data_IF_669208134510
#
_entry.id   IF_669208134510
#
_cell.length_a   1.000
_cell.length_b   1.000
_cell.length_c   1.000
_cell.angle_alpha   90.00
_cell.angle_beta   90.00
_cell.angle_gamma   90.00
#
_symmetry.space_group_name_H-M   'P 1'
#
loop_
_entity.id
_entity.type
_entity.pdbx_description
1 polymer ?
#
# COMPACT_ATOMS: atom_id res chain seq x y z
N UNK A 1 -11.21 -55.40 -14.29
CA UNK A 1 -11.71 -54.77 -12.99
C UNK A 1 -12.34 -53.60 -13.00
N UNK A 2 -13.12 -53.02 -13.86
CA UNK A 2 -14.30 -52.74 -13.81
C UNK A 2 -15.29 -52.39 -12.41
N UNK A 3 -15.20 -50.94 -11.85
CA UNK A 3 -16.41 -50.52 -11.46
C UNK A 3 -16.73 -48.90 -12.06
N UNK A 4 -17.89 -49.16 -12.40
CA UNK A 4 -18.43 -47.58 -13.03
C UNK A 4 -19.70 -46.93 -11.89
N UNK A 5 -19.96 -45.77 -12.37
CA UNK A 5 -21.36 -45.31 -11.88
C UNK A 5 -21.41 -44.69 -10.26
N UNK A 6 -22.16 -43.65 -10.39
CA UNK A 6 -22.80 -43.09 -10.80
C UNK A 6 -23.61 -41.97 -10.36
N UNK A 7 -24.64 -41.02 -11.24
CA UNK A 7 -25.55 -39.78 -10.93
C UNK A 7 -24.69 -38.29 -10.20
N UNK A 8 -24.96 -37.21 -10.73
CA UNK A 8 -25.79 -36.51 -11.12
C UNK A 8 -26.91 -36.19 -10.29
N UNK A 9 -27.15 -34.79 -9.76
CA UNK A 9 -27.79 -34.29 -8.97
C UNK A 9 -28.31 -32.53 -9.17
N UNK A 10 -28.34 -31.81 -10.16
CA UNK A 10 -29.47 -31.13 -9.78
C UNK A 10 -29.94 -29.64 -9.44
N UNK A 11 -29.63 -28.76 -10.73
CA UNK A 11 -28.83 -27.23 -10.08
C UNK A 11 -30.80 -27.12 -9.95
N UNK A 12 -30.65 -26.08 -9.13
CA UNK A 12 -32.28 -25.49 -8.34
C UNK A 12 -31.88 -23.38 -8.23
N UNK A 13 -32.70 -22.98 -9.39
CA UNK A 13 -32.30 -21.47 -9.20
C UNK A 13 -32.52 -20.51 -8.23
N UNK A 14 -32.53 -19.32 -8.18
CA UNK A 14 -32.75 -18.43 -7.61
C UNK A 14 -32.43 -17.02 -8.44
N UNK A 15 -33.29 -16.63 -9.33
CA UNK A 15 -33.38 -15.42 -9.84
C UNK A 15 -34.20 -14.37 -9.38
N UNK A 16 -33.25 -13.77 -8.14
CA UNK A 16 -33.95 -12.76 -7.46
C UNK A 16 -33.90 -11.19 -8.34
N UNK A 17 -34.48 -10.39 -8.87
CA UNK A 17 -34.81 -9.32 -9.53
C UNK A 17 -34.69 -8.04 -8.67
N UNK A 18 -34.12 -7.36 -8.28
CA UNK A 18 -33.93 -6.28 -7.75
C UNK A 18 -34.52 -5.01 -9.24
N UNK A 19 -35.70 -4.27 -8.61
CA UNK A 19 -36.23 -3.53 -9.74
C UNK A 19 -35.73 -1.94 -8.70
N UNK A 20 -35.12 -1.14 -9.57
CA UNK A 20 -34.24 0.40 -9.32
C UNK A 20 -35.12 1.26 -9.09
N UNK A 21 -36.50 1.71 -8.42
CA UNK A 21 -37.04 2.84 -8.77
C UNK A 21 -36.78 4.29 -9.28
N UNK A 22 -37.16 4.54 -10.76
CA UNK A 22 -36.61 5.74 -11.53
C UNK A 22 -37.48 6.98 -10.55
N UNK A 23 -36.47 7.65 -9.73
CA UNK A 23 -36.97 8.90 -8.92
C UNK A 23 -37.18 10.56 -9.63
N UNK A 24 -38.00 10.43 -9.96
CA UNK A 24 -37.81 12.24 -11.36
C UNK A 24 -38.67 12.93 -10.36
N UNK A 25 -37.89 13.89 -9.96
CA UNK A 25 -38.80 14.75 -8.84
C UNK A 25 -37.96 16.21 -9.63
N UNK A 26 -38.30 16.81 -10.95
CA UNK A 26 -37.77 18.29 -10.69
C UNK A 26 -39.10 18.98 -9.84
N UNK A 27 -38.60 19.72 -8.55
CA UNK A 27 -38.91 20.45 -8.13
C UNK A 27 -38.41 22.13 -8.81
N UNK A 28 -39.55 22.33 -9.66
CA UNK A 28 -39.67 23.90 -10.33
C UNK A 28 -39.61 25.06 -8.89
N UNK A 29 -38.16 25.52 -8.89
CA UNK A 29 -38.37 27.24 -8.01
C UNK A 29 -38.50 28.28 -8.20
N UNK A 30 -39.79 28.00 -8.30
CA UNK A 30 -40.48 29.12 -8.25
C UNK A 30 -39.92 31.29 -8.16
N UNK A 31 -39.12 32.03 -9.02
CA UNK A 31 -38.49 32.72 -8.88
C UNK A 31 -39.25 33.87 -8.09
N UNK A 32 -38.97 34.49 -6.50
CA UNK A 32 -39.94 35.87 -6.50
C UNK A 32 -39.66 36.77 -7.79
N UNK A 33 -40.67 37.59 -7.88
CA UNK A 33 -40.64 38.75 -8.73
C UNK A 33 -40.48 39.72 -7.50
N UNK A 34 -40.02 40.92 -8.11
CA UNK A 34 -39.14 42.24 -7.15
C UNK A 34 -37.59 42.73 -6.55
N UNK A 35 -36.99 42.71 -7.67
CA UNK A 35 -35.81 42.96 -7.56
C UNK A 35 -36.31 44.65 -7.79
N UNK A 36 -36.28 45.36 -6.55
CA UNK A 36 -36.39 46.89 -6.56
C UNK A 36 -35.29 47.85 -7.01
N UNK A 37 -35.54 48.51 -7.93
CA UNK A 37 -34.27 49.55 -8.41
C UNK A 37 -33.48 50.25 -7.57
N UNK A 38 -34.07 50.65 -6.01
CA UNK A 38 -33.71 51.61 -5.64
C UNK A 38 -32.60 51.19 -4.81
N UNK A 39 -31.75 50.56 -5.14
CA UNK A 39 -30.19 49.79 -4.72
C UNK A 39 -28.93 50.42 -5.27
N UNK A 40 -29.40 51.24 -6.60
CA UNK A 40 -28.25 51.37 -7.59
C UNK A 40 -27.59 53.21 -7.17
N UNK A 41 -28.26 53.82 -6.52
CA UNK A 41 -27.48 55.00 -6.24
C UNK A 41 -26.51 55.16 -4.95
N UNK A 42 -26.60 53.99 -4.55
CA UNK A 42 -25.66 53.53 -3.05
C UNK A 42 -24.30 52.72 -3.73
N UNK A 43 -24.05 52.57 -5.35
CA UNK A 43 -23.27 51.98 -5.83
C UNK A 43 -21.93 52.79 -6.33
N UNK A 44 -21.86 54.11 -6.25
CA UNK A 44 -21.32 55.17 -6.92
C UNK A 44 -19.77 55.58 -6.18
N UNK A 45 -20.41 55.27 -4.92
CA UNK A 45 -19.32 55.84 -3.83
C UNK A 45 -18.14 54.67 -3.88
N UNK A 46 -17.38 54.31 -4.81
CA UNK A 46 -16.53 52.87 -4.88
C UNK A 46 -15.34 53.41 -3.65
N UNK A 47 -15.14 53.35 -2.42
CA UNK A 47 -14.35 54.02 -1.92
C UNK A 47 -12.90 53.34 -2.79
N UNK A 48 -12.19 54.16 -2.59
CA UNK A 48 -10.69 54.50 -2.59
C UNK A 48 -9.77 53.88 -2.12
N UNK A 49 -9.78 53.35 -1.03
CA UNK A 49 -9.25 53.03 0.20
C UNK A 49 -9.92 51.25 -0.35
N UNK A 50 -10.86 50.86 -0.59
CA UNK A 50 -10.97 49.57 -0.77
C UNK A 50 -10.42 48.80 -2.28
N UNK A 51 -10.44 49.83 -3.10
CA UNK A 51 -10.01 49.59 -4.12
C UNK A 51 -8.42 49.23 -4.28
N UNK A 52 -7.50 50.10 -3.44
CA UNK A 52 -6.29 49.65 -2.46
C UNK A 52 -6.26 48.48 -2.16
N UNK A 53 -7.20 47.93 -1.24
CA UNK A 53 -7.29 47.10 -0.77
C UNK A 53 -7.28 45.66 -1.88
N UNK A 54 -7.88 45.41 -2.57
CA UNK A 54 -7.98 44.53 -3.38
C UNK A 54 -7.30 44.63 -4.57
N UNK A 55 -6.27 45.63 -4.93
CA UNK A 55 -5.23 45.50 -5.25
C UNK A 55 -3.89 44.85 -4.58
N UNK A 56 -3.60 45.17 -3.28
CA UNK A 56 -2.79 44.64 -2.30
C UNK A 56 -2.89 43.29 -2.44
N UNK A 57 -4.43 42.70 -2.55
CA UNK A 57 -4.58 41.19 -2.23
C UNK A 57 -4.55 40.64 -3.58
N UNK A 58 -4.60 41.37 -5.16
CA UNK A 58 -4.47 40.75 -5.95
C UNK A 58 -3.02 40.60 -6.43
N UNK A 59 -2.00 41.73 -5.86
CA UNK A 59 -0.57 41.01 -6.08
C UNK A 59 0.12 39.82 -5.11
N UNK A 60 -0.56 39.83 -3.72
CA UNK A 60 -0.30 38.89 -2.63
C UNK A 60 -0.62 37.61 -3.67
N UNK A 61 -1.84 37.38 -4.35
CA UNK A 61 -2.43 36.25 -5.08
C UNK A 61 -1.87 35.77 -6.57
N UNK A 62 -1.18 36.52 -7.17
CA UNK A 62 -0.43 36.96 -8.12
C UNK A 62 1.29 35.74 -7.48
N UNK A 63 1.54 36.70 -6.80
CA UNK A 63 2.59 35.81 -6.03
C UNK A 63 2.39 34.79 -5.83
N UNK A 64 1.34 34.17 -4.88
CA UNK A 64 1.38 32.98 -4.40
C UNK A 64 1.36 31.71 -5.62
N UNK A 65 0.34 32.49 -6.76
CA UNK A 65 0.32 31.81 -7.87
C UNK A 65 1.73 31.57 -9.04
N UNK A 66 2.77 32.40 -8.78
CA UNK A 66 3.80 32.32 -9.40
C UNK A 66 5.06 31.58 -8.21
N UNK A 67 4.77 31.62 -6.87
CA UNK A 67 5.36 30.36 -6.24
C UNK A 67 4.74 28.90 -5.80
N UNK A 68 3.59 28.71 -6.34
CA UNK A 68 2.65 27.34 -6.92
C UNK A 68 3.22 26.87 -8.37
N UNK A 69 3.37 28.05 -9.19
CA UNK A 69 3.93 27.90 -10.42
C UNK A 69 5.43 27.42 -10.70
N UNK A 70 6.17 27.63 -9.85
CA UNK A 70 7.49 28.04 -9.48
C UNK A 70 7.62 26.30 -8.99
N UNK A 71 6.93 26.19 -7.93
CA UNK A 71 6.98 24.50 -7.17
C UNK A 71 5.98 23.97 -8.05
N UNK A 72 5.82 24.15 -9.28
CA UNK A 72 5.16 23.26 -10.19
C UNK A 72 6.31 22.71 -11.53
N UNK A 73 7.45 23.47 -11.58
CA UNK A 73 8.22 22.96 -12.63
C UNK A 73 9.62 22.36 -12.02
N UNK A 74 9.41 21.48 -10.77
CA UNK A 74 10.15 20.44 -10.66
C UNK A 74 10.02 19.45 -11.57
N UNK A 75 10.58 19.91 -12.98
CA UNK A 75 10.82 18.36 -13.64
C UNK A 75 11.10 17.57 -13.10
N UNK A 76 10.24 16.25 -13.45
CA UNK A 76 9.94 15.25 -12.51
C UNK A 76 10.93 14.13 -13.08
N UNK A 77 12.34 14.61 -12.94
CA UNK A 77 13.46 13.97 -13.51
C UNK A 77 13.29 12.68 -12.79
N UNK A 78 12.91 11.78 -13.89
CA UNK A 78 12.91 10.00 -13.44
C UNK A 78 14.20 9.98 -12.86
N UNK A 79 14.39 9.33 -11.93
CA UNK A 79 15.52 8.31 -11.09
C UNK A 79 15.52 7.50 -12.55
N UNK A 80 16.73 7.66 -12.47
CA UNK A 80 17.27 6.33 -13.16
C UNK A 80 18.42 5.46 -12.53
N UNK A 81 18.75 3.93 -12.66
CA UNK A 81 19.83 3.43 -11.79
C UNK A 81 20.74 3.31 -12.78
N UNK A 82 22.12 2.98 -11.74
CA UNK A 82 22.99 2.87 -13.05
C UNK A 82 22.97 1.88 -14.98
N UNK A 83 21.93 0.99 -14.68
CA UNK A 83 21.50 0.73 -15.95
C UNK A 83 21.24 1.34 -16.87
N UNK A 84 20.26 2.97 -16.39
CA UNK A 84 19.50 3.82 -17.19
C UNK A 84 17.86 2.97 -17.26
N UNK A 85 17.70 1.95 -16.24
CA UNK A 85 16.40 1.79 -15.70
C UNK A 85 15.51 2.80 -14.81
N UNK A 86 14.31 3.33 -15.32
CA UNK A 86 13.43 4.01 -14.58
C UNK A 86 13.23 3.25 -13.04
N UNK A 87 13.13 4.16 -12.55
CA UNK A 87 12.83 4.17 -10.60
C UNK A 87 11.49 4.56 -10.09
N UNK A 88 10.56 3.62 -10.03
CA UNK A 88 9.71 4.97 -8.99
C UNK A 88 10.06 5.91 -7.95
N UNK A 89 9.06 6.88 -8.09
CA UNK A 89 9.22 7.64 -6.70
C UNK A 89 8.92 6.99 -5.84
N UNK A 90 9.54 7.19 -4.31
CA UNK A 90 9.21 6.58 -3.01
C UNK A 90 8.21 8.17 -2.18
N UNK A 91 7.04 7.51 -1.92
CA UNK A 91 6.25 8.54 -0.90
C UNK A 91 6.71 7.90 0.51
N UNK A 92 7.79 8.82 0.44
CA UNK A 92 8.62 8.83 1.94
C UNK A 92 7.52 9.25 2.81
N UNK A 93 6.88 10.51 2.30
CA UNK A 93 5.36 11.26 3.82
C UNK A 93 5.04 10.35 4.19
N UNK A 94 4.52 9.43 3.47
CA UNK A 94 3.09 7.96 3.54
C UNK A 94 3.84 7.40 4.30
N UNK A 95 5.25 6.80 4.33
CA UNK A 95 6.00 5.99 5.06
C UNK A 95 6.33 6.33 6.44
N UNK A 96 6.66 7.45 6.57
CA UNK A 96 6.92 8.32 7.76
C UNK A 96 5.24 8.23 8.31
N UNK A 97 4.13 8.69 8.29
CA UNK A 97 3.00 8.91 8.53
C UNK A 97 2.69 7.18 9.02
N UNK A 98 2.86 6.22 8.23
CA UNK A 98 2.42 4.60 8.67
C UNK A 98 3.49 4.24 9.89
N UNK A 99 5.08 4.96 9.58
CA UNK A 99 5.69 4.50 10.87
C UNK A 99 5.82 5.07 11.82
N UNK A 100 5.32 5.99 12.03
CA UNK A 100 4.14 6.61 13.36
C UNK A 100 3.80 5.75 13.96
N UNK A 101 2.44 5.71 13.06
CA UNK A 101 1.23 4.70 13.32
C UNK A 101 1.32 3.27 13.46
N UNK A 102 2.82 2.68 13.72
CA UNK A 102 3.18 1.49 14.03
C UNK A 102 3.73 1.68 15.39
N UNK A 103 4.94 2.85 15.63
CA UNK A 103 5.66 2.99 16.92
C UNK A 103 4.36 3.26 18.07
N UNK A 104 3.39 3.57 17.36
CA UNK A 104 2.62 4.01 18.45
C UNK A 104 1.50 2.82 19.12
N UNK A 105 1.10 1.95 17.99
CA UNK A 105 0.57 0.87 18.24
C UNK A 105 1.78 -0.04 19.17
N UNK A 106 2.59 -0.64 18.38
CA UNK A 106 3.88 -1.36 19.46
C UNK A 106 4.08 -0.83 21.22
N UNK A 107 4.11 0.74 20.75
CA UNK A 107 4.04 1.57 22.70
C UNK A 107 3.12 1.18 23.96
N UNK A 108 1.65 0.84 23.04
CA UNK A 108 0.09 1.23 23.44
C UNK A 108 0.73 -1.00 24.07
N UNK A 109 0.82 -1.44 23.33
CA UNK A 109 1.29 -3.27 23.43
C UNK A 109 1.92 -3.39 24.37
N UNK A 110 3.09 -2.47 25.07
CA UNK A 110 4.02 -2.83 25.80
C UNK A 110 3.55 -2.25 27.29
N UNK A 111 2.77 -1.14 27.65
CA UNK A 111 2.32 -0.34 28.57
C UNK A 111 1.05 -1.37 29.55
N UNK A 112 0.50 -1.87 28.60
CA UNK A 112 -1.01 -2.53 29.39
C UNK A 112 -0.52 -3.89 29.73
N UNK A 113 0.36 -3.70 31.14
CA UNK A 113 0.45 -4.63 32.00
C UNK A 113 -0.17 -5.86 33.06
N UNK A 114 -1.72 -5.62 32.26
CA UNK A 114 -2.54 -6.72 33.37
C UNK A 114 -4.04 -7.07 32.77
N UNK A 115 -3.83 -7.33 31.75
CA UNK A 115 -4.67 -8.89 30.82
C UNK A 115 -3.81 -8.98 29.29
N UNK A 116 -3.88 -10.58 29.01
CA UNK A 116 -3.41 -10.87 28.28
C UNK A 116 -5.05 -10.58 26.87
N UNK A 117 -4.09 -9.77 26.23
CA UNK A 117 -4.98 -9.35 25.32
C UNK A 117 -4.64 -10.37 23.85
N UNK A 118 -6.21 -11.07 23.33
CA UNK A 118 -5.52 -11.97 22.35
C UNK A 118 -5.12 -11.68 20.85
N UNK A 119 -4.47 -10.44 20.81
CA UNK A 119 -3.95 -9.85 19.73
C UNK A 119 -2.56 -9.20 19.67
N UNK A 120 -1.65 -10.03 20.41
CA UNK A 120 -0.55 -10.08 20.53
C UNK A 120 0.00 -9.39 19.75
N UNK A 121 1.16 -8.08 19.54
CA UNK A 121 1.51 -7.86 18.17
C UNK A 121 2.74 -8.17 18.32
N UNK A 122 3.13 -9.83 17.82
CA UNK A 122 4.86 -10.20 17.46
C UNK A 122 5.79 -9.64 17.06
N UNK A 123 6.83 -9.40 17.57
CA UNK A 123 7.78 -8.60 17.33
C UNK A 123 8.36 -8.65 15.96
N UNK A 124 8.97 -8.22 14.92
CA UNK A 124 9.43 -8.22 13.90
C UNK A 124 10.23 -9.44 13.59
N UNK A 125 10.13 -10.11 12.57
CA UNK A 125 10.97 -11.72 12.97
C UNK A 125 12.58 -10.47 12.29
N UNK A 126 13.58 -10.64 13.37
CA UNK A 126 15.20 -10.34 13.26
C UNK A 126 15.94 -10.40 12.13
N UNK A 127 16.05 -9.71 11.06
CA UNK A 127 17.32 -10.27 10.10
C UNK A 127 18.51 -10.69 11.00
N UNK A 128 18.97 -11.90 10.34
CA UNK A 128 20.46 -12.80 10.64
C UNK A 128 21.49 -12.25 9.79
N UNK A 129 21.50 -11.94 8.51
CA UNK A 129 22.65 -12.50 8.02
C UNK A 129 22.81 -10.91 7.42
N UNK A 130 22.67 -9.86 7.71
CA UNK A 130 22.54 -8.43 7.53
C UNK A 130 22.32 -7.55 9.00
N UNK A 131 23.61 -6.64 8.77
CA UNK A 131 23.98 -6.08 10.03
C UNK A 131 22.94 -4.50 9.71
N UNK A 132 22.39 -3.64 11.15
CA UNK A 132 21.53 -2.60 11.06
C UNK A 132 21.86 -1.83 10.06
N UNK A 133 23.14 -1.20 9.66
CA UNK A 133 23.25 0.12 9.28
C UNK A 133 23.18 -0.52 7.42
N UNK A 134 23.51 -1.85 6.92
CA UNK A 134 22.52 -2.36 5.85
C UNK A 134 21.49 -2.41 5.16
N UNK A 135 20.87 -2.00 6.38
CA UNK A 135 19.41 -2.18 6.54
C UNK A 135 18.42 -1.15 5.98
N UNK A 136 19.75 0.15 5.58
CA UNK A 136 19.55 1.55 5.01
C UNK A 136 19.58 1.29 3.32
N UNK A 137 20.58 0.80 2.96
CA UNK A 137 20.98 0.84 2.40
C UNK A 137 19.79 0.78 0.78
N UNK A 138 18.75 0.26 0.97
CA UNK A 138 17.43 -0.28 0.01
C UNK A 138 17.58 1.16 -0.15
N UNK A 139 16.83 1.87 -1.07
CA UNK A 139 16.49 3.72 -1.15
C UNK A 139 14.68 3.18 -1.25
N UNK A 140 14.11 2.40 -0.48
CA UNK A 140 12.35 1.97 -0.40
C UNK A 140 12.03 1.28 0.79
N UNK A 141 10.99 1.63 1.07
CA UNK A 141 10.48 0.94 2.43
C UNK A 141 10.92 -0.42 2.65
N UNK A 142 11.23 -1.20 3.63
CA UNK A 142 11.72 -2.27 3.59
C UNK A 142 10.33 -2.98 4.50
N UNK A 143 9.78 -3.86 3.86
CA UNK A 143 8.05 -4.13 4.71
C UNK A 143 8.77 -5.81 4.82
N UNK A 144 8.50 -6.27 6.04
CA UNK A 144 8.79 -7.40 7.01
C UNK A 144 7.71 -7.91 7.21
N UNK A 145 7.25 -9.09 7.57
CA UNK A 145 6.28 -9.80 8.36
C UNK A 145 6.99 -9.93 9.72
N UNK A 146 5.67 -9.37 10.20
CA UNK A 146 5.50 -9.25 11.69
C UNK A 146 5.10 -10.83 12.18
N UNK A 147 5.89 -11.39 12.43
CA UNK A 147 6.08 -13.23 13.22
C UNK A 147 7.31 -13.18 13.94
N UNK A 148 6.96 -14.07 15.04
CA UNK A 148 7.95 -14.46 16.33
C UNK A 148 8.11 -16.30 15.72
N UNK A 149 7.67 -16.59 15.07
CA UNK A 149 8.02 -18.19 14.40
C UNK A 149 8.27 -17.95 12.84
N UNK A 150 9.17 -16.99 12.54
CA UNK A 150 10.31 -17.02 11.46
C UNK A 150 11.35 -17.87 11.69
N UNK A 151 12.01 -18.56 10.79
CA UNK A 151 13.32 -19.48 10.78
C UNK A 151 14.19 -19.20 9.78
N UNK A 152 15.55 -19.32 9.74
CA UNK A 152 16.24 -19.06 8.42
C UNK A 152 16.62 -20.01 7.24
N UNK A 153 16.01 -21.69 7.83
CA UNK A 153 15.38 -22.99 7.54
C UNK A 153 14.64 -23.61 7.49
N UNK A 154 14.85 -24.79 6.79
CA UNK A 154 13.17 -25.52 6.78
C UNK A 154 13.33 -26.81 7.49
N UNK A 155 14.56 -26.54 8.22
CA UNK A 155 14.31 -27.60 9.37
C UNK A 155 14.43 -27.04 10.87
N UNK A 156 14.08 -25.69 11.10
CA UNK A 156 14.06 -24.53 11.83
C UNK A 156 14.48 -24.76 13.19
N UNK A 157 15.86 -24.98 12.32
CA UNK A 157 17.25 -25.40 13.13
C UNK A 157 17.68 -23.40 13.69
N UNK A 158 17.21 -22.49 13.01
CA UNK A 158 17.92 -21.02 13.90
C UNK A 158 16.37 -20.28 13.12
N UNK A 159 16.04 -19.26 14.34
CA UNK A 159 15.50 -18.43 14.28
C UNK A 159 15.72 -17.06 13.70
N UNK A 160 15.18 -16.91 12.93
CA UNK A 160 15.14 -15.07 12.13
C UNK A 160 14.78 -15.54 10.85
N UNK A 161 15.34 -14.24 10.06
CA UNK A 161 15.13 -14.40 8.24
C UNK A 161 16.63 -13.62 8.15
N UNK A 162 16.47 -14.54 6.72
CA UNK A 162 17.71 -13.83 5.49
C UNK A 162 16.64 -12.77 4.99
N UNK A 163 17.50 -11.60 5.13
CA UNK A 163 17.57 -10.23 4.10
C UNK A 163 18.52 -9.93 3.17
N UNK A 164 18.44 -9.92 2.21
CA UNK A 164 19.19 -9.24 1.15
C UNK A 164 19.32 -7.77 0.60
N UNK A 165 19.64 -6.60 1.58
CA UNK A 165 19.48 -5.49 0.60
C UNK A 165 20.20 -4.83 -0.60
N UNK A 166 19.48 -3.99 -1.30
CA UNK A 166 20.08 -3.44 -2.38
C UNK A 166 19.93 -2.31 -2.86
N UNK A 167 20.31 -1.48 -3.84
CA UNK A 167 20.12 0.28 -3.50
C UNK A 167 18.64 0.41 -4.09
N UNK A 168 17.94 -0.23 -4.79
CA UNK A 168 16.51 -0.29 -5.76
C UNK A 168 16.05 -1.48 -5.41
N UNK A 169 16.18 -2.44 -4.24
CA UNK A 169 15.96 -4.03 -4.83
C UNK A 169 15.92 -4.76 -3.13
N UNK A 170 15.07 -5.45 -2.29
CA UNK A 170 15.55 -6.05 -1.37
C UNK A 170 14.99 -7.75 -1.25
N UNK A 171 15.22 -8.72 -1.27
CA UNK A 171 14.34 -9.66 -1.03
C UNK A 171 14.70 -10.03 0.46
N UNK A 172 13.98 -11.13 1.34
CA UNK A 172 13.67 -11.14 2.68
C UNK A 172 13.39 -12.69 2.97
N UNK A 173 14.00 -13.95 2.79
CA UNK A 173 13.27 -14.60 3.59
C UNK A 173 13.41 -15.72 4.29
N UNK A 174 12.42 -16.45 4.98
CA UNK A 174 12.39 -17.08 5.92
C UNK A 174 11.47 -18.60 5.96
N UNK A 175 11.24 -19.50 6.48
CA UNK A 175 10.42 -20.55 6.89
C UNK A 175 9.75 -20.99 8.06
N UNK A 176 8.41 -20.64 8.16
CA UNK A 176 7.17 -21.32 8.84
C UNK A 176 6.36 -21.84 8.41
N UNK A 177 6.09 -22.88 9.15
CA UNK A 177 5.24 -23.99 9.43
C UNK A 177 5.04 -25.10 8.35
N UNK A 178 6.28 -25.32 7.45
CA UNK A 178 6.55 -26.37 6.58
C UNK A 178 6.62 -25.47 4.93
N UNK A 179 6.69 -24.15 5.17
CA UNK A 179 6.37 -23.40 4.18
C UNK A 179 7.44 -21.79 4.33
N UNK A 180 8.31 -22.00 3.06
CA UNK A 180 9.10 -21.00 2.50
C UNK A 180 8.35 -19.78 1.90
N UNK A 181 8.82 -18.63 2.82
CA UNK A 181 8.26 -17.49 2.05
C UNK A 181 9.32 -16.35 1.74
N UNK A 182 8.94 -15.89 0.42
CA UNK A 182 10.24 -14.55 0.31
C UNK A 182 8.91 -13.41 -0.05
N UNK A 183 9.62 -12.67 0.80
CA UNK A 183 8.83 -11.07 0.31
C UNK A 183 10.33 -9.99 -0.11
N UNK A 184 9.94 -9.53 -1.57
CA UNK A 184 10.38 -8.64 -2.08
C UNK A 184 10.04 -7.18 -2.43
N UNK A 185 10.44 -6.30 -2.61
CA UNK A 185 10.52 -5.15 -3.05
C UNK A 185 11.52 -4.05 -4.06
N UNK A 186 11.13 -3.35 -5.41
CA UNK A 186 11.64 -3.19 -6.47
C UNK A 186 10.84 -1.82 -6.33
N UNK A 187 11.92 -0.55 -6.32
CA UNK A 187 11.50 0.49 -7.25
C UNK A 187 11.86 0.50 -8.88
N UNK A 188 12.37 -0.29 -9.34
CA UNK A 188 12.81 -0.33 -11.06
C UNK A 188 11.30 -0.82 -11.76
N UNK A 189 10.95 0.11 -12.17
CA UNK A 189 9.86 -0.45 -13.38
C UNK A 189 10.11 -1.54 -14.33
N UNK A 190 9.79 -2.50 -14.12
CA UNK A 190 10.25 -3.81 -14.90
C UNK A 190 9.26 -3.79 -16.39
N UNK A 191 7.98 -3.29 -16.07
CA UNK A 191 7.42 -2.89 -17.68
C UNK A 191 6.37 -1.98 -17.33
N UNK A 192 6.29 -0.78 -18.51
CA UNK A 192 4.94 -0.33 -18.63
C UNK A 192 3.91 -1.06 -19.31
N UNK A 193 2.66 -0.94 -18.59
CA UNK A 193 1.70 -1.50 -19.32
C UNK A 193 0.59 -0.25 -20.15
N UNK A 194 1.07 0.02 -21.54
CA UNK A 194 0.41 0.99 -21.77
C UNK A 194 -0.70 0.41 -22.65
N UNK A 195 -1.49 -0.74 -22.86
CA UNK A 195 -2.56 -1.00 -23.61
C UNK A 195 -3.81 -0.67 -22.47
N UNK A 196 -4.33 -0.09 -22.77
CA UNK A 196 -5.43 0.31 -21.44
C UNK A 196 -6.41 -0.91 -21.45
N UNK A 197 -6.28 -2.16 -22.32
CA UNK A 197 -7.13 -3.22 -22.04
C UNK A 197 -6.12 -4.08 -20.98
N UNK A 198 -4.96 -4.54 -21.40
CA UNK A 198 -4.09 -4.90 -20.40
C UNK A 198 -4.45 -4.23 -19.01
N UNK A 199 -4.01 -2.81 -18.98
CA UNK A 199 -4.41 -2.01 -17.60
C UNK A 199 -5.92 -2.55 -17.12
N UNK A 200 -7.23 -2.50 -17.70
CA UNK A 200 -8.42 -2.83 -16.71
C UNK A 200 -8.27 -4.48 -16.88
N UNK A 201 -7.71 -5.46 -16.94
CA UNK A 201 -7.33 -6.68 -16.52
C UNK A 201 -6.88 -6.75 -15.47
N UNK A 202 -5.33 -6.15 -15.51
CA UNK A 202 -4.61 -6.37 -14.40
C UNK A 202 -5.45 -5.19 -13.01
N UNK A 203 -6.13 -4.26 -13.73
CA UNK A 203 -7.18 -3.83 -12.26
C UNK A 203 -8.39 -5.26 -11.92
N UNK A 204 -8.90 -5.31 -13.18
CA UNK A 204 -10.10 -6.28 -12.27
C UNK A 204 -9.65 -7.68 -11.85
N UNK A 205 -8.12 -8.06 -11.83
CA UNK A 205 -7.20 -8.97 -11.00
C UNK A 205 -6.96 -8.64 -9.81
N UNK A 206 -7.18 -7.39 -9.57
CA UNK A 206 -6.91 -7.07 -8.04
C UNK A 206 -8.41 -6.92 -7.33
N UNK A 207 -7.65 -7.59 -5.85
CA UNK A 207 -8.64 -7.68 -4.61
C UNK A 207 -9.43 -6.38 -4.19
N UNK A 208 -10.48 -6.67 -3.54
CA UNK A 208 -10.41 -4.97 -3.11
C UNK A 208 -9.68 -4.53 -1.45
N UNK A 209 -8.59 -5.62 -1.58
CA UNK A 209 -7.57 -5.55 -0.28
C UNK A 209 -6.28 -5.08 -1.33
N UNK A 210 -6.55 -4.50 -2.81
CA UNK A 210 -5.45 -4.18 -3.41
C UNK A 210 -4.39 -4.89 -3.64
N UNK A 211 -4.50 -6.18 -3.60
CA UNK A 211 -3.51 -7.62 -4.05
C UNK A 211 -4.30 -8.04 -5.26
N UNK A 212 -2.97 -8.36 -5.63
CA UNK A 212 -2.90 -9.34 -7.09
C UNK A 212 -2.39 -10.77 -7.35
N UNK A 213 -3.04 -11.55 -6.66
CA UNK A 213 -2.60 -13.27 -6.12
C UNK A 213 -2.64 -13.67 -7.76
N UNK A 214 -1.91 -14.77 -7.55
CA UNK A 214 -1.64 -15.54 -8.71
C UNK A 214 -1.34 -16.89 -8.03
N UNK A 215 -1.79 -18.45 -8.73
CA UNK A 215 -1.15 -19.83 -8.12
C UNK A 215 0.06 -20.15 -9.03
N UNK A 216 1.29 -20.31 -8.54
CA UNK A 216 2.37 -20.56 -9.28
C UNK A 216 2.57 -22.31 -8.86
N UNK A 217 3.47 -22.57 -9.63
CA UNK A 217 3.54 -24.38 -9.90
C UNK A 217 3.78 -24.97 -7.99
N UNK A 218 4.51 -23.97 -7.47
CA UNK A 218 4.86 -24.25 -6.56
C UNK A 218 4.35 -23.93 -4.61
N UNK A 219 3.02 -22.70 -5.14
CA UNK A 219 2.07 -22.48 -4.00
C UNK A 219 1.36 -21.18 -5.12
N UNK A 220 1.57 -19.72 -3.83
CA UNK A 220 0.91 -18.60 -3.96
C UNK A 220 1.91 -17.72 -4.46
N UNK A 221 1.39 -16.62 -5.37
CA UNK A 221 2.23 -15.13 -4.79
C UNK A 221 1.22 -13.90 -5.15
N UNK A 222 1.75 -13.32 -4.35
CA UNK A 222 0.77 -11.82 -4.00
C UNK A 222 1.95 -10.68 -4.44
N UNK A 223 1.55 -9.57 -5.15
CA UNK A 223 2.12 -8.55 -5.74
C UNK A 223 1.20 -7.18 -5.59
N UNK A 224 1.91 -6.44 -4.78
CA UNK A 224 0.84 -4.89 -5.08
C UNK A 224 1.93 -4.01 -4.87
N UNK A 225 1.25 -2.50 -4.98
CA UNK A 225 2.07 -1.58 -4.86
C UNK A 225 2.29 -0.70 -3.28
N UNK A 226 3.13 -0.45 -2.90
CA UNK A 226 2.73 0.17 -1.35
C UNK A 226 3.89 1.57 -1.25
N UNK A 227 3.90 2.50 -1.08
CA UNK A 227 4.77 4.01 -0.79
C UNK A 227 5.20 4.41 -2.26
N UNK A 228 4.72 3.81 -3.75
CA UNK A 228 5.49 3.94 -4.92
C UNK A 228 6.07 2.26 -5.19
N UNK A 229 7.01 1.73 -4.39
CA UNK A 229 7.27 0.72 -4.35
C UNK A 229 6.48 -0.59 -4.97
N UNK A 230 7.25 -1.71 -5.89
CA UNK A 230 6.21 -2.90 -5.99
C UNK A 230 6.99 -3.59 -5.06
N UNK A 231 5.88 -4.46 -4.45
CA UNK A 231 6.38 -5.79 -3.71
C UNK A 231 5.40 -6.77 -4.23
N UNK A 232 5.98 -8.24 -3.26
CA UNK A 232 5.39 -9.52 -4.04
C UNK A 232 5.70 -9.92 -2.90
N UNK A 233 5.42 -11.18 -2.38
CA UNK A 233 4.85 -12.16 -1.51
C UNK A 233 4.74 -13.24 -2.48
N UNK A 234 6.20 -14.31 -1.87
CA UNK A 234 5.49 -15.74 -2.11
C UNK A 234 5.46 -16.55 -1.43
N UNK A 235 4.89 -17.72 -1.16
CA UNK A 235 5.17 -18.63 -0.62
C UNK A 235 5.07 -20.07 -1.25
N UNK A 236 5.86 -20.52 -1.01
CA UNK A 236 6.31 -22.16 -1.23
C UNK A 236 6.64 -22.84 -0.42
N UNK A 237 5.46 -23.90 -0.80
CA UNK A 237 5.19 -25.57 -0.42
C UNK A 237 6.35 -26.43 -0.56
N UNK A 238 5.96 -27.80 0.53
CA UNK A 238 6.87 -28.65 -0.07
C UNK A 238 5.84 -29.40 -0.48
N UNK A 239 4.81 -29.55 -0.52
CA UNK A 239 3.68 -30.24 -1.13
C UNK A 239 2.24 -29.12 -1.32
N UNK A 240 2.83 -28.53 -2.66
CA UNK A 240 1.21 -27.64 -2.86
C UNK A 240 -0.37 -28.17 -3.13
N UNK A 241 0.01 -29.73 -3.23
CA UNK A 241 -0.89 -29.96 -3.51
C UNK A 241 -1.81 -30.96 -2.26
N UNK A 242 -1.39 -31.46 -1.47
CA UNK A 242 -1.08 -31.94 -0.34
C UNK A 242 -1.71 -31.16 0.76
N UNK A 243 -1.05 -29.61 0.76
CA UNK A 243 -1.49 -28.98 1.86
C UNK A 243 -2.79 -28.05 1.54
N UNK A 244 -3.53 -27.78 2.46
CA UNK A 244 -4.68 -27.02 1.59
C UNK A 244 -4.24 -25.41 1.97
N UNK A 245 -3.33 -24.62 2.83
CA UNK A 245 -2.74 -23.52 2.69
C UNK A 245 -2.24 -23.12 1.78
N UNK A 246 -1.72 -23.42 0.97
CA UNK A 246 -0.81 -23.50 -0.30
C UNK A 246 -1.72 -23.20 -1.28
N UNK A 247 -3.17 -23.65 -1.23
CA UNK A 247 -4.27 -22.92 -2.30
C UNK A 247 -5.36 -22.08 -1.43
N UNK A 248 -5.07 -22.05 -0.32
CA UNK A 248 -5.73 -20.72 0.30
C UNK A 248 -5.10 -19.32 0.27
N UNK A 249 -6.53 -18.73 -0.19
CA UNK A 249 -5.81 -17.39 -0.61
C UNK A 249 -5.34 -16.09 0.67
N UNK A 250 -6.39 -16.86 1.88
CA UNK A 250 -5.92 -15.95 2.77
C UNK A 250 -4.61 -15.89 3.81
N UNK A 251 -3.94 -17.39 3.32
CA UNK A 251 -3.07 -17.55 3.97
C UNK A 251 -2.21 -16.48 3.21
N UNK A 252 -1.72 -15.96 2.03
CA UNK A 252 -0.90 -14.98 1.95
C UNK A 252 -1.32 -13.52 2.28
N UNK A 253 -2.43 -13.53 1.62
CA UNK A 253 -2.69 -12.30 2.41
C UNK A 253 -3.19 -12.11 3.90
N UNK A 254 -3.11 -12.95 4.90
CA UNK A 254 -2.63 -12.97 6.26
C UNK A 254 -1.02 -12.36 6.39
N UNK A 255 -0.02 -13.26 5.33
CA UNK A 255 1.15 -11.88 5.92
C UNK A 255 1.37 -10.43 4.81
N UNK A 256 0.28 -10.54 3.87
CA UNK A 256 0.51 -9.18 3.08
C UNK A 256 0.01 -8.10 4.42
N UNK A 257 -0.88 -8.61 5.14
CA UNK A 257 -1.28 -7.63 6.66
C UNK A 257 -0.36 -7.50 7.03
N UNK A 258 0.57 -8.11 7.65
CA UNK A 258 1.39 -8.65 8.54
C UNK A 258 2.89 -7.87 8.04
N UNK A 259 2.32 -7.23 6.93
CA UNK A 259 4.00 -6.44 7.07
C UNK A 259 3.87 -4.84 7.82
N UNK A 260 5.32 -5.02 8.08
CA UNK A 260 5.55 -3.73 8.91
C UNK A 260 7.14 -2.77 8.20
N UNK A 261 7.10 -1.45 8.42
CA UNK A 261 8.25 -1.24 8.15
C UNK A 261 9.44 -1.18 9.13
N UNK A 262 10.39 -2.01 8.92
CA UNK A 262 11.86 -2.85 9.39
C UNK A 262 12.86 -1.98 9.03
N UNK A 263 12.71 -1.04 7.42
CA UNK A 263 14.38 -0.42 7.30
C UNK A 263 13.88 0.53 5.98
N UNK A 264 15.13 0.81 5.14
CA UNK A 264 15.37 1.34 3.99
C UNK A 264 14.57 2.56 3.69
N UNK A 265 14.46 3.40 4.90
CA UNK A 265 14.49 5.25 4.76
C UNK A 265 15.87 5.68 4.79
N UNK A 266 15.95 6.51 3.85
CA UNK A 266 17.17 7.58 3.52
C UNK A 266 17.91 8.06 5.08
N UNK A 267 16.52 8.19 5.82
CA UNK A 267 17.36 9.12 7.19
C UNK A 267 17.37 8.15 8.09
N UNK A 268 17.77 6.82 7.92
CA UNK A 268 18.12 5.93 8.57
C UNK A 268 17.10 5.45 9.96
N UNK A 269 16.11 5.67 9.95
CA UNK A 269 14.72 5.22 10.78
C UNK A 269 14.59 3.79 10.66
N UNK A 270 15.93 3.15 11.36
CA UNK A 270 15.70 1.46 11.73
C UNK A 270 14.49 1.35 13.01
N UNK A 271 13.71 0.36 13.16
CA UNK A 271 13.63 -0.20 14.35
C UNK A 271 14.35 -0.70 15.19
N UNK A 272 15.26 -0.39 16.20
CA UNK A 272 16.04 -1.17 16.67
C UNK A 272 15.45 -1.59 17.72
N UNK A 273 15.20 -3.08 17.41
CA UNK A 273 14.76 -3.78 18.52
C UNK A 273 15.07 -3.62 20.12
N UNK A 274 16.18 -2.91 19.91
CA UNK A 274 17.21 -3.02 21.49
C UNK A 274 17.07 -1.81 22.23
N UNK A 275 16.58 -0.71 21.48
CA UNK A 275 16.31 0.86 21.41
C UNK A 275 17.57 1.69 21.42
N UNK A 276 17.55 2.76 21.49
CA UNK A 276 18.58 3.81 21.31
C UNK A 276 19.43 3.53 22.48
N UNK A 277 20.71 3.06 22.57
CA UNK A 277 21.95 2.71 23.45
C UNK A 277 22.29 3.94 23.82
#
# INVERSE_FOLDING_TARGET
MRSRAFLTGLAAALAAALAVPAATGQTQQELPPELQPQRFDQLRQIDPEMLRQLELNRDQLLRLQETLAQEGTVEDQLERDARGRELRRIDWQRTREDLAVQLQRQSRAGTLTTAPSPLETAPPAMPRNVQADELVRPRLPLLLPETLDAYTHADMSERGMLVFPRDQFYSATYHHDGMMFEVSGSRIVAAEISDPRAIRLWQALRGEDGLTLTRTETGLSASFTRYGAAYDIQVHCVDPDADPRCRDPETIRNVARRLVIAGGSPDGAYLDPEGPR
#
